data_IF_643385263944
#
_entry.id   IF_643385263944
#
_cell.length_a   1.000
_cell.length_b   1.000
_cell.length_c   1.000
_cell.angle_alpha   90.00
_cell.angle_beta   90.00
_cell.angle_gamma   90.00
#
_symmetry.space_group_name_H-M   'P 1'
#
loop_
_entity.id
_entity.type
_entity.pdbx_description
1 polymer ?
#
# COMPACT_ATOMS: atom_id res chain seq x y z
N UNK A 1 0.25 3.06 15.61
CA UNK A 1 1.17 3.56 14.82
C UNK A 1 1.21 4.79 13.85
N UNK A 2 2.50 5.67 13.71
CA UNK A 2 2.24 6.86 13.31
C UNK A 2 2.59 6.71 11.43
N UNK A 3 1.93 6.98 10.64
CA UNK A 3 2.31 6.43 8.94
C UNK A 3 2.39 8.29 8.52
N UNK A 4 3.41 8.71 7.95
CA UNK A 4 3.72 9.90 7.40
C UNK A 4 2.84 11.11 8.41
N UNK A 5 3.17 11.16 9.33
CA UNK A 5 2.38 11.77 10.49
C UNK A 5 1.08 12.26 10.58
N UNK A 6 0.44 11.00 10.45
CA UNK A 6 -1.01 10.47 11.28
C UNK A 6 -0.82 9.27 11.96
N UNK A 7 -1.89 9.16 12.86
CA UNK A 7 -1.35 8.09 14.02
C UNK A 7 -2.92 7.23 13.72
N UNK A 8 -2.58 5.94 12.96
CA UNK A 8 -3.51 4.73 12.85
C UNK A 8 -3.46 4.03 14.21
N UNK A 9 -4.36 4.22 15.71
CA UNK A 9 -3.92 2.79 16.85
C UNK A 9 -4.54 1.81 16.42
N UNK A 10 -5.36 1.59 15.51
CA UNK A 10 -5.47 0.07 15.10
C UNK A 10 -4.43 -0.60 14.02
N UNK A 11 -3.56 -0.15 13.46
CA UNK A 11 -2.55 -0.39 12.97
C UNK A 11 -1.45 -0.67 13.64
N UNK A 12 -0.66 -2.38 13.53
CA UNK A 12 0.24 -2.66 14.01
C UNK A 12 1.55 -2.98 13.76
N UNK A 13 1.17 -3.10 12.39
CA UNK A 13 2.35 -3.19 10.66
C UNK A 13 2.10 -2.82 9.68
N UNK A 14 3.03 -2.36 8.97
CA UNK A 14 2.72 -1.13 7.63
C UNK A 14 4.35 -2.04 6.67
N UNK A 15 3.88 -2.43 5.83
CA UNK A 15 4.92 -2.77 4.68
C UNK A 15 5.28 -1.20 3.99
N UNK A 16 6.45 -1.75 3.70
CA UNK A 16 6.99 -0.30 2.61
C UNK A 16 5.93 0.11 1.31
N UNK A 17 6.12 0.80 0.62
CA UNK A 17 5.16 1.35 -0.86
C UNK A 17 5.87 0.23 -1.51
N UNK A 18 4.60 -0.50 -2.27
CA UNK A 18 4.77 -1.49 -3.63
C UNK A 18 3.84 -1.86 -4.17
N UNK A 19 4.00 -2.01 -5.64
CA UNK A 19 3.04 -2.73 -6.76
C UNK A 19 2.39 -3.66 -5.69
N UNK A 20 0.46 -3.37 -5.92
CA UNK A 20 -0.15 -3.90 -5.64
C UNK A 20 -1.54 -3.97 -6.33
N UNK A 21 -2.48 -5.02 -6.80
CA UNK A 21 -2.94 -5.47 -7.79
C UNK A 21 -4.92 -4.78 -7.16
N UNK A 22 -5.54 -4.53 -7.98
CA UNK A 22 -7.03 -4.42 -7.52
C UNK A 22 -7.79 -4.63 -9.07
N UNK A 23 -9.07 -4.50 -8.85
CA UNK A 23 -9.71 -4.91 -9.93
C UNK A 23 -9.67 -4.24 -11.43
N UNK A 24 -9.39 -3.10 -10.93
CA UNK A 24 -8.85 -1.74 -11.85
C UNK A 24 -7.51 -1.79 -12.50
N UNK A 25 -6.67 -2.45 -12.00
CA UNK A 25 -5.30 -2.38 -12.45
C UNK A 25 -4.43 -2.61 -11.14
N UNK A 26 -3.08 -2.12 -11.43
CA UNK A 26 -1.94 -2.30 -10.43
C UNK A 26 -1.75 -0.65 -9.87
N UNK A 27 -1.54 -0.32 -8.81
CA UNK A 27 -1.05 0.42 -7.82
C UNK A 27 -0.16 0.67 -7.00
N UNK A 28 0.71 1.92 -6.36
CA UNK A 28 1.25 1.86 -5.50
C UNK A 28 0.56 2.31 -4.17
N UNK A 29 0.80 1.25 -2.87
CA UNK A 29 0.50 1.59 -2.03
C UNK A 29 0.98 0.84 -0.71
N UNK A 30 1.17 0.89 0.56
CA UNK A 30 1.06 -0.69 1.75
C UNK A 30 0.43 -1.03 1.63
N UNK A 31 0.58 -2.35 2.79
CA UNK A 31 -0.30 -3.34 3.43
C UNK A 31 0.16 -3.28 4.81
N UNK A 32 -1.11 -3.45 5.59
CA UNK A 32 -1.20 -3.64 7.19
C UNK A 32 -1.69 -4.75 7.72
N UNK A 33 -1.02 -4.84 8.61
CA UNK A 33 -1.70 -5.52 9.83
C UNK A 33 -1.88 -4.81 10.71
N UNK A 34 -4.05 -4.89 10.86
CA UNK A 34 -4.15 -4.58 12.25
C UNK A 34 -4.80 -5.53 13.41
N UNK A 35 -5.57 -4.73 13.99
CA UNK A 35 -6.03 -5.44 15.15
C UNK A 35 -7.50 -6.50 15.03
N UNK A 36 -8.14 -5.86 14.24
CA UNK A 36 -9.31 -6.85 13.44
C UNK A 36 -8.83 -7.91 12.03
N UNK A 37 -7.38 -7.83 11.63
CA UNK A 37 -7.03 -8.42 10.13
C UNK A 37 -6.58 -9.73 10.76
N UNK A 38 -6.58 -10.00 11.96
CA UNK A 38 -6.39 -11.13 12.55
C UNK A 38 -5.06 -11.67 12.23
N UNK A 39 -3.67 -11.12 11.95
CA UNK A 39 -2.39 -11.29 11.53
C UNK A 39 -2.50 -11.05 9.96
N UNK A 40 -3.24 -11.13 9.40
CA UNK A 40 -3.38 -10.91 7.71
C UNK A 40 -2.92 -9.55 7.07
N UNK A 41 -2.42 -9.20 6.08
CA UNK A 41 -2.15 -7.97 5.62
C UNK A 41 -3.15 -7.71 4.44
N UNK A 42 -3.94 -6.19 5.31
CA UNK A 42 -4.74 -5.78 4.24
C UNK A 42 -4.46 -4.85 3.61
N UNK A 43 -4.87 -4.07 2.14
CA UNK A 43 -4.67 -2.83 1.63
C UNK A 43 -4.42 -1.91 2.20
N UNK A 44 -3.46 -1.08 2.52
CA UNK A 44 -3.37 0.35 3.30
C UNK A 44 -2.52 1.16 2.55
N UNK A 45 -3.43 2.62 2.55
CA UNK A 45 -2.63 3.47 2.28
C UNK A 45 -2.32 3.54 0.84
N UNK A 46 -3.35 4.21 -0.01
CA UNK A 46 -3.21 3.85 -1.66
C UNK A 46 -2.22 5.08 -1.93
N UNK A 47 -1.15 5.48 -2.11
CA UNK A 47 -0.19 6.25 -2.89
C UNK A 47 0.20 6.40 -4.27
N UNK A 48 -0.94 6.33 -5.06
CA UNK A 48 -0.89 6.30 -6.57
C UNK A 48 -2.51 6.29 -7.04
N UNK A 49 -2.37 6.46 -8.36
CA UNK A 49 -3.34 6.79 -9.35
C UNK A 49 -3.23 4.59 -9.68
N UNK A 50 -4.41 4.20 -10.51
CA UNK A 50 -4.33 3.11 -11.37
C UNK A 50 -3.30 3.12 -12.44
N UNK A 51 -2.41 2.09 -13.36
CA UNK A 51 -1.79 1.80 -13.92
C UNK A 51 -2.53 0.82 -14.33
N UNK A 52 -2.39 0.53 -16.14
CA UNK A 52 -3.12 -0.71 -16.60
C UNK A 52 -1.78 -1.99 -16.23
N UNK A 53 -0.90 -2.05 -16.44
CA UNK A 53 0.26 -3.34 -16.32
C UNK A 53 1.11 -2.80 -14.91
N UNK A 54 1.60 -3.86 -14.71
CA UNK A 54 2.21 -4.32 -13.50
C UNK A 54 3.42 -3.58 -13.97
N UNK A 55 3.91 -3.59 -14.89
CA UNK A 55 5.58 -2.75 -15.38
C UNK A 55 5.48 -1.30 -15.30
N UNK A 56 4.28 -0.89 -15.78
CA UNK A 56 4.40 0.73 -15.54
C UNK A 56 4.12 1.11 -14.09
N UNK A 57 3.14 0.47 -12.96
CA UNK A 57 3.05 0.64 -11.31
C UNK A 57 4.81 0.46 -11.30
N UNK A 58 6.00 -0.41 -11.50
CA UNK A 58 7.17 -0.73 -11.13
C UNK A 58 7.63 0.47 -11.47
N UNK A 59 7.81 1.06 -12.69
CA UNK A 59 8.47 2.04 -13.34
C UNK A 59 8.33 3.22 -12.62
N UNK A 60 7.18 3.27 -12.09
CA UNK A 60 6.50 4.24 -11.30
C UNK A 60 7.17 4.27 -9.87
N UNK A 61 6.96 2.76 -8.98
CA UNK A 61 7.95 2.91 -7.97
C UNK A 61 9.17 3.10 -8.00
N UNK A 62 9.94 2.43 -8.87
CA UNK A 62 11.80 3.13 -9.17
C UNK A 62 11.84 4.38 -9.05
N UNK A 63 10.72 5.47 -9.46
CA UNK A 63 10.80 6.85 -10.20
C UNK A 63 10.17 7.16 -8.74
N UNK A 64 9.94 6.71 -7.43
CA UNK A 64 9.76 7.53 -6.41
C UNK A 64 10.79 8.32 -5.83
N UNK A 65 10.95 9.29 -5.31
CA UNK A 65 12.32 10.24 -4.21
C UNK A 65 12.56 9.81 -2.93
#
# INVERSE_FOLDING_TARGET
MIVDGIEYPEVQEVTEVRVLRSRRGFYLGREAVTEWSHGGYVPFDRCSGYFDTPEEARNALEQRP
#
